data_IF_798534886256
#
_entry.id   IF_798534886256
#
_cell.length_a   1.000
_cell.length_b   1.000
_cell.length_c   1.000
_cell.angle_alpha   90.00
_cell.angle_beta   90.00
_cell.angle_gamma   90.00
#
_symmetry.space_group_name_H-M   'P 1'
#
loop_
_entity.id
_entity.type
_entity.pdbx_description
1 polymer ?
#
# COMPACT_ATOMS: atom_id res chain seq x y z
N UNK A 1 -22.08 -9.55 3.60
CA UNK A 1 -20.97 -8.66 4.08
C UNK A 1 -19.96 -9.19 3.77
N UNK A 2 -18.81 -8.63 2.45
CA UNK A 2 -17.85 -9.36 2.21
C UNK A 2 -16.94 -9.23 2.82
N UNK A 3 -16.25 -10.29 2.77
CA UNK A 3 -15.14 -10.49 3.91
C UNK A 3 -13.70 -9.83 2.52
N UNK A 4 -13.32 -9.37 3.48
CA UNK A 4 -11.38 -8.52 3.07
C UNK A 4 -11.07 -9.49 2.43
N UNK A 5 -10.48 -9.43 0.87
CA UNK A 5 -9.83 -10.48 0.01
C UNK A 5 -8.67 -10.72 1.27
N UNK A 6 -8.05 -9.57 1.44
CA UNK A 6 -6.51 -9.94 2.03
C UNK A 6 -6.23 -9.53 3.15
N UNK A 7 -7.13 -9.68 3.81
CA UNK A 7 -7.38 -9.63 5.26
C UNK A 7 -6.33 -10.52 6.13
N UNK A 8 -5.16 -10.00 7.10
CA UNK A 8 -4.36 -10.79 7.69
C UNK A 8 -3.31 -11.23 6.91
N UNK A 9 -3.09 -10.68 5.59
CA UNK A 9 -2.04 -10.72 4.67
C UNK A 9 -0.95 -9.33 5.04
N UNK A 10 0.37 -9.48 5.03
CA UNK A 10 1.54 -8.62 4.86
C UNK A 10 2.04 -8.78 3.60
N UNK A 11 2.23 -7.34 3.29
CA UNK A 11 2.63 -6.82 1.93
C UNK A 11 3.27 -5.81 1.98
N UNK A 12 4.95 -5.84 0.85
CA UNK A 12 5.25 -4.65 0.42
C UNK A 12 5.43 -4.52 -0.64
N UNK A 13 5.18 -2.80 -0.90
CA UNK A 13 4.93 -2.40 -2.39
C UNK A 13 6.31 -1.66 -2.38
N UNK A 14 6.77 -1.88 -3.53
CA UNK A 14 8.52 -1.24 -3.86
C UNK A 14 7.79 -0.04 -5.12
N UNK A 15 8.68 1.21 -4.53
CA UNK A 15 8.33 2.49 -5.36
C UNK A 15 7.27 3.29 -4.74
N UNK A 16 6.68 3.10 -3.63
CA UNK A 16 4.96 2.98 -3.20
C UNK A 16 4.23 4.28 -2.80
N UNK A 17 5.52 5.60 -3.12
CA UNK A 17 5.75 7.04 -2.83
C UNK A 17 5.04 7.70 -3.92
N UNK A 18 4.45 6.86 -5.17
CA UNK A 18 4.40 7.59 -6.27
C UNK A 18 3.18 6.93 -6.87
N UNK A 19 1.91 7.33 -8.23
CA UNK A 19 1.67 6.95 -9.39
C UNK A 19 0.92 5.54 -8.96
N UNK A 20 1.69 4.20 -9.64
CA UNK A 20 1.29 2.80 -9.75
C UNK A 20 1.56 2.12 -8.54
N UNK A 21 2.38 2.40 -7.72
CA UNK A 21 2.91 1.95 -6.83
C UNK A 21 1.82 2.32 -5.65
N UNK A 22 1.73 3.56 -5.53
CA UNK A 22 1.32 4.16 -4.22
C UNK A 22 -0.69 3.86 -4.61
N UNK A 23 -1.05 3.66 -5.83
CA UNK A 23 -2.62 2.83 -6.30
C UNK A 23 -2.59 2.02 -5.58
N UNK A 24 -1.37 0.90 -6.06
CA UNK A 24 -1.15 -0.49 -5.55
C UNK A 24 -1.36 -0.95 -4.26
N UNK A 25 -0.65 0.28 -3.37
CA UNK A 25 -0.37 -0.03 -1.90
C UNK A 25 -2.00 0.10 -1.50
N UNK A 26 -2.59 1.60 -1.83
CA UNK A 26 -4.10 2.12 -0.98
C UNK A 26 -4.67 0.92 -1.45
N UNK A 27 -5.02 0.00 -2.88
CA UNK A 27 -5.77 -1.36 -2.98
C UNK A 27 -5.54 -2.36 -1.78
N UNK A 28 -4.37 -2.71 -1.91
CA UNK A 28 -3.91 -3.98 -0.66
C UNK A 28 -4.56 -2.90 0.73
N UNK A 29 -4.38 -1.93 0.95
CA UNK A 29 -4.88 -1.47 2.28
C UNK A 29 -6.39 -1.74 2.57
N UNK A 30 -7.17 -1.01 1.47
CA UNK A 30 -8.14 -1.50 1.29
C UNK A 30 -8.92 -2.95 1.10
N UNK A 31 -8.25 -3.72 0.43
CA UNK A 31 -8.59 -5.23 0.66
C UNK A 31 -8.21 -5.91 2.22
N UNK A 32 -7.39 -5.04 3.18
CA UNK A 32 -7.64 -5.11 4.48
C UNK A 32 -6.16 -6.00 4.94
N UNK A 33 -4.86 -5.85 3.96
CA UNK A 33 -3.45 -6.62 4.20
C UNK A 33 -2.91 -5.23 5.09
N UNK A 34 -2.24 -5.47 5.98
CA UNK A 34 -0.80 -4.65 6.10
C UNK A 34 0.10 -4.70 5.53
N UNK A 35 0.78 -3.44 5.24
CA UNK A 35 1.44 -2.71 3.77
C UNK A 35 1.90 -2.16 3.95
N UNK A 36 3.42 -2.49 3.66
CA UNK A 36 4.64 -1.95 3.94
C UNK A 36 4.77 -0.55 2.39
N UNK A 37 5.16 0.24 2.93
CA UNK A 37 5.17 1.20 1.78
C UNK A 37 7.09 1.56 1.68
N UNK A 38 7.30 0.92 0.50
CA UNK A 38 9.18 1.20 0.24
C UNK A 38 9.12 2.49 -0.80
N UNK A 39 10.25 3.19 -0.62
CA UNK A 39 10.17 4.24 -1.19
C UNK A 39 11.96 5.03 -1.41
N UNK A 40 12.32 5.51 -2.33
CA UNK A 40 13.39 5.65 -2.34
C UNK A 40 14.03 7.18 -2.27
N UNK A 41 13.30 8.50 -2.88
CA UNK A 41 13.70 9.50 -2.93
C UNK A 41 12.35 10.44 -2.34
N UNK A 42 11.16 9.88 -2.89
CA UNK A 42 9.95 10.62 -2.32
C UNK A 42 8.69 10.31 -0.98
N UNK A 43 9.46 10.63 0.37
CA UNK A 43 9.17 10.33 1.33
C UNK A 43 8.14 10.64 1.82
N UNK A 44 7.33 12.17 1.41
CA UNK A 44 6.58 12.87 1.69
C UNK A 44 5.29 12.37 0.70
N UNK A 45 5.14 11.60 -0.68
CA UNK A 45 4.11 10.92 -1.33
C UNK A 45 3.95 9.42 -0.20
N UNK A 46 5.08 9.02 -0.03
CA UNK A 46 5.18 7.61 1.11
C UNK A 46 4.78 7.76 2.10
N UNK A 47 4.57 8.88 3.16
CA UNK A 47 3.67 9.18 4.02
C UNK A 47 2.41 9.55 3.65
N UNK A 48 1.97 10.12 2.24
CA UNK A 48 0.59 10.08 2.15
C UNK A 48 -0.08 8.66 1.66
N UNK A 49 0.71 7.99 1.46
CA UNK A 49 -0.03 6.74 0.89
C UNK A 49 -0.81 5.93 1.35
N UNK A 50 -0.74 5.84 2.87
CA UNK A 50 -2.05 4.91 3.63
C UNK A 50 -2.38 5.86 5.01
#
# INVERSE_FOLDING_TARGET
MTEKRLKEKIVIVTGAGSGIGRAIAEVFAREGAIVGVNYFRNGEGAEETL
#
